data_IF_429971172201
#
_entry.id   IF_429971172201
#
_cell.length_a   1.000
_cell.length_b   1.000
_cell.length_c   1.000
_cell.angle_alpha   90.00
_cell.angle_beta   90.00
_cell.angle_gamma   90.00
#
_symmetry.space_group_name_H-M   'P 1'
#
loop_
_entity.id
_entity.type
_entity.pdbx_description
1 polymer ?
#
# COMPACT_ATOMS: atom_id res chain seq x y z
N UNK A 1 -10.74 4.15 42.18
CA UNK A 1 -11.42 3.23 40.71
C UNK A 1 -11.57 3.80 39.47
N UNK A 2 -10.95 4.66 38.44
CA UNK A 2 -11.51 5.00 37.37
C UNK A 2 -9.98 5.42 36.68
N UNK A 3 -9.09 5.67 37.29
CA UNK A 3 -7.64 6.11 36.86
C UNK A 3 -7.11 4.35 35.86
N UNK A 4 -7.50 4.09 36.60
CA UNK A 4 -6.46 2.38 36.42
C UNK A 4 -7.22 1.76 35.03
N UNK A 5 -8.62 1.86 35.00
CA UNK A 5 -9.26 1.16 33.56
C UNK A 5 -8.40 2.09 32.54
N UNK A 6 -8.31 3.03 32.52
CA UNK A 6 -8.04 4.66 31.26
C UNK A 6 -6.75 3.63 30.95
N UNK A 7 -5.51 3.81 32.26
CA UNK A 7 -4.27 3.28 31.72
C UNK A 7 -4.31 1.94 31.04
N UNK A 8 -4.77 0.88 31.41
CA UNK A 8 -4.90 -0.20 30.63
C UNK A 8 -5.96 -0.54 29.48
N UNK A 9 -6.36 0.63 29.00
CA UNK A 9 -6.95 0.52 27.48
C UNK A 9 -5.69 1.12 26.67
N UNK A 10 -5.08 2.37 27.53
CA UNK A 10 -3.65 2.49 26.91
C UNK A 10 -2.66 1.57 26.28
N UNK A 11 -2.58 0.84 27.37
CA UNK A 11 -1.63 -0.38 27.46
C UNK A 11 -1.54 -1.27 26.19
N UNK A 12 -2.75 -1.55 25.46
CA UNK A 12 -3.48 -2.02 24.09
C UNK A 12 -2.96 -1.35 23.24
N UNK A 13 -2.12 -0.25 23.07
CA UNK A 13 -1.74 0.35 21.67
C UNK A 13 -1.24 -1.06 20.73
N UNK A 14 -2.17 -1.73 20.25
CA UNK A 14 -1.87 -2.81 18.95
C UNK A 14 -0.70 -2.27 18.17
N UNK A 15 0.10 -2.63 18.30
CA UNK A 15 1.20 -2.60 16.93
C UNK A 15 0.24 -2.53 15.63
N UNK A 16 -0.03 -1.34 14.56
CA UNK A 16 -0.56 -1.64 13.78
C UNK A 16 0.19 -2.96 12.82
N UNK A 17 -0.62 -4.32 12.70
CA UNK A 17 -0.14 -5.02 11.46
C UNK A 17 0.43 -4.51 10.57
N UNK A 18 1.61 -5.50 9.81
CA UNK A 18 2.43 -5.18 8.69
C UNK A 18 1.65 -5.59 7.39
N UNK A 19 0.85 -4.98 6.45
CA UNK A 19 1.01 -5.54 5.05
C UNK A 19 1.81 -6.79 4.84
N UNK A 20 0.94 -7.95 4.67
CA UNK A 20 1.63 -9.40 4.23
C UNK A 20 1.83 -8.71 2.65
N UNK A 21 2.68 -9.36 1.74
CA UNK A 21 2.71 -9.18 0.14
C UNK A 21 1.06 -9.66 -0.06
N UNK A 22 0.45 -10.25 0.24
CA UNK A 22 -1.06 -10.58 -0.65
C UNK A 22 -1.52 -9.34 -0.24
N UNK A 23 -1.89 -8.79 0.89
CA UNK A 23 -2.50 -7.03 1.43
C UNK A 23 -1.71 -5.83 0.65
N UNK A 24 -0.32 -5.97 0.41
CA UNK A 24 0.23 -4.89 -0.41
C UNK A 24 -0.20 -4.91 -2.34
N UNK A 25 -0.38 -6.73 -2.75
CA UNK A 25 -0.83 -6.45 -4.15
C UNK A 25 -2.06 -6.39 -4.06
N UNK A 26 -3.25 -6.79 -3.23
CA UNK A 26 -4.32 -6.13 -3.20
C UNK A 26 -4.70 -4.52 -3.43
N UNK A 27 -4.06 -3.83 -2.54
CA UNK A 27 -3.68 -2.39 -2.24
C UNK A 27 -3.54 -2.31 -3.58
N UNK A 28 -2.43 -2.32 -3.85
CA UNK A 28 -1.77 -1.73 -5.53
C UNK A 28 -2.98 -1.97 -6.74
N UNK A 29 -3.90 -3.00 -6.66
CA UNK A 29 -4.34 -3.05 -7.40
C UNK A 29 -6.16 -2.43 -7.18
N UNK A 30 -6.50 -2.17 -6.05
CA UNK A 30 -7.40 -1.50 -5.78
C UNK A 30 -6.59 0.61 -6.03
N UNK A 31 -5.39 0.62 -5.76
CA UNK A 31 -5.05 1.88 -6.36
C UNK A 31 -5.23 2.63 -7.34
N UNK A 32 -4.54 1.16 -8.49
CA UNK A 32 -4.53 1.91 -9.48
C UNK A 32 -5.84 1.51 -10.31
N UNK A 33 -6.91 0.55 -9.38
CA UNK A 33 -8.66 1.60 -9.89
C UNK A 33 -8.88 2.90 -9.39
N UNK A 34 -8.70 3.22 -8.66
CA UNK A 34 -9.12 4.70 -8.00
C UNK A 34 -7.76 5.84 -8.22
N UNK A 35 -6.95 5.62 -8.31
CA UNK A 35 -5.77 6.48 -8.92
C UNK A 35 -5.88 7.53 -10.02
N UNK A 36 -6.29 8.63 -9.19
CA UNK A 36 -6.19 9.85 -10.14
C UNK A 36 -5.52 11.38 -10.44
N UNK A 37 -3.81 10.75 -10.96
CA UNK A 37 -2.47 11.53 -10.08
C UNK A 37 -1.58 10.90 -11.28
N UNK A 38 -0.81 11.81 -10.86
CA UNK A 38 0.98 11.56 -11.56
C UNK A 38 1.53 10.73 -10.96
N UNK A 39 2.36 9.77 -11.47
CA UNK A 39 3.09 8.61 -11.59
C UNK A 39 3.72 8.56 -9.91
N UNK A 40 4.49 9.66 -9.49
CA UNK A 40 5.19 9.91 -8.34
C UNK A 40 4.66 10.03 -7.71
N UNK A 41 3.11 10.60 -7.38
CA UNK A 41 2.26 10.37 -6.43
C UNK A 41 1.64 9.16 -6.05
N UNK A 42 1.90 8.01 -6.64
CA UNK A 42 1.12 6.94 -6.83
C UNK A 42 1.49 6.45 -5.39
N UNK A 43 3.07 5.78 -5.27
CA UNK A 43 3.07 5.66 -3.77
C UNK A 43 3.09 6.14 -2.49
N UNK A 44 2.43 7.62 -2.27
CA UNK A 44 1.66 7.98 -1.33
C UNK A 44 0.62 7.73 -1.17
N UNK A 45 -0.15 7.25 -2.66
CA UNK A 45 -1.55 7.11 -2.42
C UNK A 45 -1.73 5.89 -1.90
N UNK A 46 -0.59 4.91 -2.09
CA UNK A 46 -0.68 3.44 -1.94
C UNK A 46 -0.56 3.14 -0.02
N UNK A 47 0.22 4.27 0.14
CA UNK A 47 0.60 4.45 1.68
C UNK A 47 -0.73 4.68 2.80
N UNK A 48 -1.27 6.02 1.86
CA UNK A 48 -2.63 6.26 2.23
C UNK A 48 -3.65 5.28 2.26
N UNK A 49 -3.52 4.30 1.71
CA UNK A 49 -4.65 3.24 1.59
C UNK A 49 -4.62 1.77 2.76
N UNK A 50 -3.55 1.75 2.63
CA UNK A 50 -2.52 0.64 3.88
C UNK A 50 -2.84 1.47 5.04
N UNK A 51 -2.74 2.92 5.30
CA UNK A 51 -3.07 3.13 6.71
C UNK A 51 -4.63 3.33 7.21
N UNK A 52 -5.53 3.55 6.12
CA UNK A 52 -6.81 3.66 6.34
C UNK A 52 -7.25 2.20 6.51
N UNK A 53 -6.93 0.92 5.10
CA UNK A 53 -7.16 -0.71 5.98
C UNK A 53 -6.77 -0.80 7.49
N UNK A 54 -6.00 0.17 8.16
CA UNK A 54 -4.94 0.11 9.74
C UNK A 54 -3.88 -0.98 9.25
N UNK A 55 -3.28 -0.68 8.64
CA UNK A 55 -1.94 -1.25 8.53
C UNK A 55 -0.53 0.01 9.02
N UNK A 56 0.41 -0.76 9.31
CA UNK A 56 1.94 0.21 9.36
C UNK A 56 2.64 0.33 7.93
N UNK A 57 2.94 0.87 7.30
CA UNK A 57 3.70 1.37 6.14
C UNK A 57 4.96 1.58 6.60
N UNK A 58 5.13 1.37 7.57
CA UNK A 58 7.41 1.72 7.96
C UNK A 58 8.06 0.82 7.39
N UNK A 59 7.90 -0.08 6.32
CA UNK A 59 8.77 -1.54 6.30
C UNK A 59 8.23 -1.68 4.79
N UNK A 60 7.07 -0.85 4.38
CA UNK A 60 7.05 -1.05 2.94
C UNK A 60 7.79 0.40 2.40
N UNK A 61 8.44 0.05 1.56
CA UNK A 61 9.32 0.68 0.68
C UNK A 61 8.61 1.15 -0.88
N UNK A 62 9.23 2.68 -1.42
CA UNK A 62 8.70 2.71 -2.73
C UNK A 62 8.87 1.61 -4.04
N UNK A 63 9.95 1.45 -3.60
CA UNK A 63 10.76 0.10 -4.61
C UNK A 63 9.90 -0.98 -4.67
N UNK A 64 9.26 -1.52 -3.36
CA UNK A 64 8.81 -2.46 -3.26
C UNK A 64 7.14 -2.13 -4.03
N UNK A 65 6.76 -1.13 -3.55
CA UNK A 65 5.58 -1.16 -4.57
C UNK A 65 5.85 -0.73 -5.88
N UNK A 66 6.57 -0.08 -6.37
CA UNK A 66 6.64 -0.81 -8.14
C UNK A 66 7.36 -1.39 -8.48
N UNK A 67 8.00 -2.44 -8.08
CA UNK A 67 8.08 -3.75 -8.29
C UNK A 67 7.28 -4.93 -8.18
N UNK A 68 6.48 -4.34 -7.52
CA UNK A 68 4.78 -4.91 -7.08
C UNK A 68 4.34 -4.95 -8.53
N UNK A 69 3.98 -3.58 -8.57
CA UNK A 69 3.01 -3.12 -9.95
C UNK A 69 3.63 -3.14 -11.23
N UNK A 70 4.99 -3.63 -11.22
CA UNK A 70 5.21 -4.06 -12.77
C UNK A 70 5.69 -5.18 -13.03
N UNK A 71 5.36 -5.76 -11.78
CA UNK A 71 4.95 -7.45 -11.75
C UNK A 71 3.52 -7.87 -12.44
N UNK A 72 2.47 -6.94 -11.41
CA UNK A 72 1.23 -7.47 -11.97
C UNK A 72 0.85 -6.13 -13.66
N UNK A 73 1.22 -5.76 -14.08
CA UNK A 73 1.55 -5.17 -15.53
C UNK A 73 1.90 -5.94 -16.44
N UNK A 74 3.44 -6.68 -16.37
CA UNK A 74 4.32 -7.62 -17.20
C UNK A 74 3.09 -9.19 -17.02
N UNK A 75 2.45 -9.01 -15.87
CA UNK A 75 1.54 -10.38 -15.82
C UNK A 75 0.53 -10.43 -16.51
N UNK A 76 -0.25 -8.91 -17.13
CA UNK A 76 -1.45 -8.77 -17.40
C UNK A 76 -2.46 -8.80 -16.69
N UNK A 77 -2.19 -8.98 -14.83
CA UNK A 77 -3.24 -8.50 -13.90
C UNK A 77 -3.84 -7.64 -14.02
N UNK A 78 -2.99 -6.21 -14.40
CA UNK A 78 -3.82 -4.86 -14.12
C UNK A 78 -2.93 -4.64 -15.35
N UNK A 79 -3.42 -2.88 -16.14
CA UNK A 79 -2.98 -2.60 -17.42
C UNK A 79 -2.50 -1.43 -16.56
N UNK A 80 -0.89 -0.80 -17.73
CA UNK A 80 -0.37 0.08 -17.32
C UNK A 80 -1.16 1.47 -17.14
N UNK A 81 -1.90 1.80 -16.39
CA UNK A 81 -2.69 3.13 -15.78
C UNK A 81 -1.83 4.17 -15.85
N UNK A 82 -0.43 4.19 -14.90
CA UNK A 82 0.64 4.96 -14.80
C UNK A 82 1.38 5.02 -16.08
N UNK A 83 1.45 4.19 -17.10
CA UNK A 83 3.03 4.54 -18.18
C UNK A 83 4.12 4.60 -17.88
N UNK A 84 4.17 3.68 -16.60
CA UNK A 84 5.69 3.21 -15.96
C UNK A 84 6.52 2.47 -16.89
N UNK A 85 5.71 1.52 -17.58
CA UNK A 85 6.29 0.07 -17.60
C UNK A 85 6.65 -0.54 -18.78
N UNK A 86 5.65 0.43 -20.12
CA UNK A 86 5.98 0.47 -21.72
C UNK A 86 6.86 1.30 -21.71
N UNK A 87 8.13 0.39 -21.81
CA UNK A 87 9.70 0.60 -22.63
C UNK A 87 10.46 -0.44 -22.52
N UNK A 88 10.14 -1.75 -23.24
CA UNK A 88 11.29 -2.58 -23.69
C UNK A 88 10.82 -3.94 -24.83
N UNK A 89 9.69 -3.52 -25.40
CA UNK A 89 9.44 -4.59 -26.41
C UNK A 89 9.69 -4.26 -27.82
N UNK A 90 11.05 -3.78 -27.53
CA UNK A 90 11.61 -3.62 -29.09
C UNK A 90 13.01 -4.33 -29.05
#
# INVERSE_FOLDING_TARGET
MQAENEIKQQRKRKHKPYPTSRELVNTIIDAVATFEGHPNDFPDYVYKLLEQKGYSTKFVTVKRIWATYEKLVRKRVISDRLGVVESNDK
#
